data_IF_670037168993
#
_entry.id   IF_670037168993
#
_cell.length_a   1.000
_cell.length_b   1.000
_cell.length_c   1.000
_cell.angle_alpha   90.00
_cell.angle_beta   90.00
_cell.angle_gamma   90.00
#
_symmetry.space_group_name_H-M   'P 1'
#
loop_
_entity.id
_entity.type
_entity.pdbx_description
1 polymer ?
#
# COMPACT_ATOMS: atom_id res chain seq x y z
N UNK A 1 8.42 8.65 -11.43
CA UNK A 1 7.50 7.03 -11.70
C UNK A 1 5.93 7.44 -11.90
N UNK A 2 5.41 6.88 -12.44
CA UNK A 2 4.29 6.91 -13.16
C UNK A 2 3.23 6.27 -12.18
N UNK A 3 1.84 6.49 -12.15
CA UNK A 3 0.80 5.88 -11.44
C UNK A 3 0.38 4.37 -11.75
N UNK A 4 0.82 4.04 -12.89
CA UNK A 4 0.67 2.49 -13.41
C UNK A 4 2.04 1.52 -12.86
N UNK A 5 3.38 2.40 -12.19
CA UNK A 5 4.45 2.06 -11.93
C UNK A 5 4.15 1.90 -10.11
N UNK A 6 3.41 2.64 -9.81
CA UNK A 6 3.24 2.82 -8.29
C UNK A 6 1.79 1.40 -8.31
N UNK A 7 0.70 1.68 -8.77
CA UNK A 7 0.07 0.78 -8.83
C UNK A 7 0.84 -0.87 -8.85
N UNK A 8 1.80 -0.83 -9.80
CA UNK A 8 2.03 -2.05 -9.43
C UNK A 8 2.89 -2.95 -8.68
N UNK A 9 3.87 -1.49 -8.14
CA UNK A 9 4.71 -1.76 -6.62
C UNK A 9 3.81 -1.92 -5.44
N UNK A 10 2.60 -1.12 -5.25
CA UNK A 10 2.10 -1.62 -4.34
C UNK A 10 1.11 -2.62 -4.16
N UNK A 11 0.52 -3.65 -5.65
CA UNK A 11 0.46 -4.58 -5.91
C UNK A 11 1.18 -5.89 -5.42
N UNK A 12 2.73 -5.68 -6.24
CA UNK A 12 4.41 -6.57 -5.71
C UNK A 12 3.87 -6.23 -4.14
N UNK A 13 4.04 -5.30 -3.00
CA UNK A 13 3.73 -5.62 -2.01
C UNK A 13 2.60 -6.13 -1.03
N UNK A 14 1.93 -5.82 -1.47
CA UNK A 14 0.18 -6.59 -1.04
C UNK A 14 0.51 -8.31 -1.22
N UNK A 15 0.83 -8.65 -2.88
CA UNK A 15 1.35 -10.15 -2.70
C UNK A 15 2.25 -10.86 -1.29
N UNK A 16 3.03 -9.68 -0.91
CA UNK A 16 4.00 -10.69 -0.19
C UNK A 16 3.39 -10.60 1.12
N UNK A 17 2.35 -10.13 1.56
CA UNK A 17 1.80 -10.14 2.28
C UNK A 17 0.50 -11.08 2.68
N UNK A 18 0.43 -11.51 1.11
CA UNK A 18 -1.20 -12.18 0.97
C UNK A 18 -1.03 -13.78 1.51
N UNK A 19 -1.16 -13.87 2.23
CA UNK A 19 -1.23 -15.35 3.47
C UNK A 19 -2.79 -15.88 2.86
N UNK A 20 -3.66 -15.53 2.15
CA UNK A 20 -4.79 -15.98 1.90
C UNK A 20 -4.77 -15.97 0.38
N UNK A 21 -4.04 -15.93 -0.69
CA UNK A 21 -4.23 -16.45 -1.74
C UNK A 21 -5.31 -15.50 -2.02
N UNK A 22 -5.62 -14.12 -1.80
CA UNK A 22 -6.17 -13.70 -2.66
C UNK A 22 -6.07 -13.01 -3.75
N UNK A 23 -6.77 -12.66 -4.81
CA UNK A 23 -6.18 -12.18 -6.32
C UNK A 23 -6.35 -10.70 -6.04
N UNK A 24 -4.71 -10.33 -6.54
CA UNK A 24 -4.38 -8.94 -6.08
C UNK A 24 -4.50 -8.23 -7.66
N UNK A 25 -5.16 -6.99 -7.47
CA UNK A 25 -5.66 -6.40 -8.58
C UNK A 25 -5.59 -5.15 -8.20
N UNK A 26 -6.17 -4.26 -9.15
CA UNK A 26 -6.30 -2.38 -9.00
C UNK A 26 -7.20 -1.99 -8.17
N UNK A 27 -8.33 -3.14 -7.79
CA UNK A 27 -9.20 -2.79 -7.15
C UNK A 27 -9.40 -3.82 -5.73
N UNK A 28 -8.28 -4.49 -5.31
CA UNK A 28 -7.58 -4.60 -4.05
C UNK A 28 -7.99 -3.58 -3.15
N UNK A 29 -8.76 -4.00 -2.18
CA UNK A 29 -9.37 -2.97 -0.79
C UNK A 29 -7.80 -3.75 0.20
N UNK A 30 -6.81 -2.72 0.70
CA UNK A 30 -5.36 -2.81 1.36
C UNK A 30 -6.05 -3.37 2.72
N UNK A 31 -7.64 -3.54 3.37
CA UNK A 31 -7.69 -3.96 4.85
C UNK A 31 -7.87 -5.78 4.52
N UNK A 32 -8.15 -5.86 2.86
CA UNK A 32 -8.46 -7.49 3.30
C UNK A 32 -7.23 -7.98 2.72
N UNK A 33 -5.88 -7.32 2.82
CA UNK A 33 -4.35 -8.26 2.65
C UNK A 33 -3.89 -7.74 4.14
N UNK A 34 -4.16 -6.57 4.55
CA UNK A 34 -3.18 -6.01 5.21
C UNK A 34 -4.04 -5.94 7.00
N UNK A 35 -3.31 -6.22 8.03
CA UNK A 35 -4.14 -6.26 8.89
C UNK A 35 -3.22 -5.05 9.91
N UNK A 36 -4.14 -4.16 11.11
CA UNK A 36 -3.47 -3.66 12.28
C UNK A 36 -3.23 -3.47 13.33
N UNK A 37 -3.38 -5.33 13.31
CA UNK A 37 -3.29 -6.10 14.89
C UNK A 37 -2.58 -7.29 14.72
N UNK A 38 -1.96 -7.44 13.29
CA UNK A 38 -1.24 -8.84 13.15
C UNK A 38 0.52 -8.44 13.71
N UNK A 39 1.67 -9.11 13.60
CA UNK A 39 2.75 -8.21 14.62
C UNK A 39 2.84 -8.04 15.51
N UNK A 40 3.93 -7.22 16.21
CA UNK A 40 3.91 -6.96 17.47
C UNK A 40 4.41 -5.42 17.66
N UNK A 41 3.67 -4.65 18.40
CA UNK A 41 3.24 -2.93 18.63
C UNK A 41 2.99 -2.36 17.31
N UNK A 42 3.85 -1.45 16.98
CA UNK A 42 3.91 -0.52 15.68
C UNK A 42 4.25 -1.04 14.53
N UNK A 43 4.51 -2.75 15.07
CA UNK A 43 5.36 -3.28 13.39
C UNK A 43 4.36 -4.31 12.93
N UNK A 44 3.23 -3.48 12.40
CA UNK A 44 2.08 -4.74 11.87
C UNK A 44 2.11 -4.56 10.06
N UNK A 45 1.21 -5.14 9.73
CA UNK A 45 1.80 -5.13 7.74
C UNK A 45 1.08 -3.79 7.68
N UNK A 46 0.25 -3.45 7.96
CA UNK A 46 -0.65 -1.76 7.32
C UNK A 46 0.72 -0.71 7.88
N UNK A 47 1.50 -0.59 8.77
CA UNK A 47 2.53 -0.15 9.21
C UNK A 47 3.63 0.08 8.03
N UNK A 48 4.36 -1.68 7.96
CA UNK A 48 5.00 -2.14 7.20
C UNK A 48 4.73 -1.61 5.59
N UNK A 49 3.82 -1.86 5.09
CA UNK A 49 3.51 -1.32 3.99
C UNK A 49 3.71 0.08 3.55
N UNK A 50 2.73 0.60 4.57
CA UNK A 50 2.69 2.63 4.22
C UNK A 50 4.59 2.82 4.29
N UNK A 51 5.43 2.08 5.28
CA UNK A 51 6.70 2.55 5.46
C UNK A 51 7.12 2.36 4.18
N UNK A 52 7.00 1.18 3.30
CA UNK A 52 7.56 0.43 2.25
C UNK A 52 7.21 1.63 0.98
N UNK A 53 6.18 1.76 0.93
CA UNK A 53 5.43 2.31 -0.39
C UNK A 53 6.17 4.17 0.03
N UNK A 54 6.42 4.55 1.02
CA UNK A 54 6.53 6.48 1.39
C UNK A 54 8.25 6.40 0.91
N UNK A 55 9.08 5.47 1.66
CA UNK A 55 10.09 5.14 0.88
C UNK A 55 10.54 4.86 -0.59
N UNK A 56 9.52 3.69 -1.17
CA UNK A 56 10.05 3.92 -3.06
C UNK A 56 9.72 5.22 -3.44
N UNK A 57 8.70 5.98 -3.28
CA UNK A 57 7.82 7.22 -3.43
C UNK A 57 9.24 8.08 -3.45
N UNK A 58 9.57 8.16 -2.42
CA UNK A 58 10.92 9.41 -1.71
C UNK A 58 11.98 9.14 -2.86
N UNK A 59 12.22 7.44 -3.02
CA UNK A 59 13.46 7.07 -4.04
C UNK A 59 13.25 7.57 -5.39
N UNK A 60 12.21 7.69 -5.84
CA UNK A 60 11.66 8.52 -7.08
C UNK A 60 11.56 9.84 -7.11
N UNK A 61 11.81 10.27 -5.88
CA UNK A 61 11.88 11.92 -5.92
C UNK A 61 10.18 12.17 -6.29
N UNK A 62 9.84 11.86 -5.55
CA UNK A 62 8.71 12.16 -4.79
C UNK A 62 8.03 12.48 -4.02
N UNK A 63 7.61 13.85 -3.58
CA UNK A 63 7.04 14.31 -2.06
C UNK A 63 6.73 13.24 -1.59
N UNK A 64 6.61 13.21 -0.03
CA UNK A 64 6.42 12.71 0.91
C UNK A 64 4.78 13.31 1.68
N UNK A 65 4.03 13.53 0.59
CA UNK A 65 2.55 13.51 1.01
C UNK A 65 1.30 13.20 1.91
N UNK A 66 0.52 13.70 2.73
CA UNK A 66 0.17 13.04 3.61
C UNK A 66 -1.03 11.79 2.81
N UNK A 67 -1.12 10.53 3.35
CA UNK A 67 -2.13 9.86 2.84
C UNK A 67 -3.36 10.18 3.62
N UNK A 68 -4.98 9.69 2.32
CA UNK A 68 -5.87 9.74 3.20
C UNK A 68 -6.98 8.93 4.16
N UNK A 69 -7.11 9.30 5.02
CA UNK A 69 -7.26 8.63 6.47
C UNK A 69 -7.96 7.48 6.14
N UNK A 70 -8.89 7.01 5.49
CA UNK A 70 -9.87 6.13 4.94
C UNK A 70 -9.11 5.10 3.61
N UNK A 71 -7.82 5.32 3.51
CA UNK A 71 -6.93 4.55 2.23
C UNK A 71 -7.05 3.56 2.99
N UNK A 72 -7.06 2.77 4.50
CA UNK A 72 -6.66 1.27 4.42
C UNK A 72 -8.29 0.73 4.10
N UNK A 73 -9.23 1.50 3.94
CA UNK A 73 -10.76 0.72 2.97
C UNK A 73 -10.81 1.04 2.03
N UNK A 74 -9.59 1.39 1.02
CA UNK A 74 -9.20 1.96 -0.72
C UNK A 74 -8.78 0.94 -1.32
N UNK A 75 -9.17 1.09 -2.74
CA UNK A 75 -8.57 0.10 -3.55
C UNK A 75 -7.03 0.76 -3.91
N UNK A 76 -6.51 -0.24 -4.46
CA UNK A 76 -5.09 0.00 -5.08
C UNK A 76 -5.25 1.32 -6.09
N UNK A 77 -5.98 1.57 -6.68
CA UNK A 77 -6.45 2.13 -7.89
C UNK A 77 -6.50 3.78 -7.06
N UNK A 78 -7.47 4.03 -6.16
CA UNK A 78 -7.68 5.04 -5.18
C UNK A 78 -6.74 5.44 -4.57
N UNK A 79 -6.02 5.08 -3.83
CA UNK A 79 -4.32 5.19 -3.57
C UNK A 79 -3.34 5.33 -4.12
N UNK A 80 -3.13 5.22 -5.00
CA UNK A 80 -2.31 5.70 -6.19
C UNK A 80 -2.43 7.06 -6.98
N UNK A 81 -3.66 6.85 -6.93
CA UNK A 81 -4.51 8.35 -8.00
C UNK A 81 -4.59 9.67 -6.74
N UNK A 82 -4.08 9.53 -4.83
CA UNK A 82 -4.02 10.57 -4.07
C UNK A 82 -2.81 11.07 -3.97
N UNK A 83 -1.98 9.76 -3.80
CA UNK A 83 -0.69 10.00 -3.32
C UNK A 83 0.69 10.24 -4.30
N UNK A 84 0.13 10.12 -5.41
CA UNK A 84 1.19 10.32 -6.73
C UNK A 84 0.64 12.20 -7.19
#
# INVERSE_FOLDING_TARGET
MTQKQLKEVMKFHLSNFNDEEVEINDETIHNTVLSDSDGYGAANSKAIYRASIRWTMKKNAHQDKPWPTDWFDKSVEYLSSKIL
#
